data_IF_059299844089
#
_entry.id   IF_059299844089
#
_cell.length_a   1.000
_cell.length_b   1.000
_cell.length_c   1.000
_cell.angle_alpha   90.00
_cell.angle_beta   90.00
_cell.angle_gamma   90.00
#
_symmetry.space_group_name_H-M   'P 1'
#
loop_
_entity.id
_entity.type
_entity.pdbx_description
1 polymer ?
#
# COMPACT_ATOMS: atom_id res chain seq x y z
N UNK A 1 23.18 25.64 -16.95
CA UNK A 1 22.41 26.55 -15.71
C UNK A 1 21.13 25.53 -15.83
N UNK A 2 21.24 25.60 -14.33
CA UNK A 2 19.63 24.99 -14.22
C UNK A 2 19.02 25.97 -14.26
N UNK A 3 17.30 26.10 -14.28
CA UNK A 3 16.23 26.74 -14.61
C UNK A 3 15.84 27.22 -13.04
N UNK A 4 16.72 26.67 -11.79
CA UNK A 4 16.99 27.37 -10.68
C UNK A 4 17.68 28.43 -10.55
N UNK A 5 19.26 28.61 -11.56
CA UNK A 5 19.73 29.61 -11.48
C UNK A 5 19.48 31.09 -12.22
N UNK A 6 17.98 30.37 -12.96
CA UNK A 6 17.68 31.89 -13.65
C UNK A 6 16.46 32.83 -12.81
N UNK A 7 16.16 32.07 -11.90
CA UNK A 7 15.11 32.55 -11.16
C UNK A 7 15.31 33.92 -10.06
N UNK A 8 14.90 35.50 -10.78
CA UNK A 8 15.33 36.61 -10.60
C UNK A 8 14.65 36.90 -8.93
N UNK A 9 14.84 36.44 -8.52
CA UNK A 9 14.20 36.40 -6.81
C UNK A 9 15.04 36.64 -5.85
N UNK A 10 15.86 36.68 -6.11
CA UNK A 10 17.65 36.56 -5.70
C UNK A 10 17.58 37.07 -4.41
N UNK A 11 16.99 38.67 -4.38
CA UNK A 11 16.91 39.66 -3.49
C UNK A 11 16.67 39.55 -2.39
N UNK A 12 15.19 38.63 -2.40
CA UNK A 12 13.98 38.30 -1.42
C UNK A 12 14.12 37.19 -0.68
N UNK A 13 14.91 35.97 -1.11
CA UNK A 13 14.98 34.96 -0.45
C UNK A 13 15.69 35.14 1.14
N UNK A 14 15.16 35.21 1.67
CA UNK A 14 16.13 34.89 3.34
C UNK A 14 16.55 33.31 3.61
N UNK A 15 16.08 32.29 3.23
CA UNK A 15 16.78 31.06 3.29
C UNK A 15 16.52 29.94 2.15
N UNK A 16 17.27 29.30 1.99
CA UNK A 16 17.45 28.27 1.06
C UNK A 16 18.62 27.06 1.71
N UNK A 17 17.47 25.88 1.31
CA UNK A 17 17.65 24.86 1.99
C UNK A 17 17.76 23.42 0.83
N UNK A 18 19.00 23.13 0.64
CA UNK A 18 19.11 21.87 -0.59
C UNK A 18 18.80 20.73 0.36
N UNK A 19 18.02 20.02 -0.05
CA UNK A 19 18.15 18.66 0.81
C UNK A 19 18.81 17.03 -0.10
N UNK A 20 19.83 16.73 0.32
CA UNK A 20 20.81 16.28 -0.38
C UNK A 20 19.65 14.58 -0.98
N UNK A 21 20.21 14.20 -2.23
CA UNK A 21 19.31 13.22 -2.74
C UNK A 21 19.31 12.04 -1.64
N UNK A 22 18.50 11.04 -1.21
CA UNK A 22 19.02 9.43 -0.41
C UNK A 22 18.63 8.22 -1.57
N UNK A 23 20.27 7.33 -1.44
CA UNK A 23 19.31 5.98 -2.12
C UNK A 23 18.78 5.64 -1.33
N UNK A 24 17.74 4.53 -2.08
CA UNK A 24 17.05 3.64 -2.15
C UNK A 24 17.59 2.56 -1.13
N UNK A 25 17.07 1.95 -0.13
CA UNK A 25 17.35 1.01 0.47
C UNK A 25 16.22 -0.32 0.57
N UNK A 26 17.23 -1.71 0.18
CA UNK A 26 16.20 -2.73 -0.19
C UNK A 26 16.49 -3.47 0.87
N UNK A 27 15.53 -4.96 1.27
CA UNK A 27 15.55 -6.23 1.87
C UNK A 27 14.34 -7.22 1.25
N UNK A 28 15.22 -8.21 1.43
CA UNK A 28 14.40 -9.57 1.05
C UNK A 28 13.43 -9.57 1.99
N UNK A 29 12.52 -10.32 1.84
CA UNK A 29 11.34 -11.11 2.62
C UNK A 29 11.02 -12.27 2.01
N UNK A 30 10.46 -13.45 2.92
CA UNK A 30 10.04 -14.52 2.04
C UNK A 30 8.27 -14.49 2.71
N UNK A 31 7.70 -14.82 1.37
CA UNK A 31 6.33 -14.90 1.73
C UNK A 31 6.02 -16.61 1.78
N UNK A 32 4.78 -16.68 2.85
CA UNK A 32 4.28 -17.80 2.29
C UNK A 32 3.72 -18.46 1.40
N UNK A 33 2.73 -17.13 0.96
CA UNK A 33 2.14 -16.75 -0.26
C UNK A 33 3.07 -16.66 -1.61
N UNK A 34 3.50 -17.84 -2.20
CA UNK A 34 4.20 -18.04 -3.61
C UNK A 34 3.69 -17.20 -4.84
N UNK A 35 2.65 -16.82 -5.03
CA UNK A 35 1.94 -15.95 -5.95
C UNK A 35 2.64 -14.52 -5.78
N UNK A 36 2.70 -14.17 -4.67
CA UNK A 36 3.30 -12.72 -4.53
C UNK A 36 4.86 -12.82 -4.20
N UNK A 37 5.75 -14.10 -4.33
CA UNK A 37 6.71 -14.10 -4.81
C UNK A 37 7.12 -13.81 -6.09
N UNK A 38 6.40 -14.69 -6.52
CA UNK A 38 5.98 -14.83 -8.09
C UNK A 38 5.94 -13.14 -9.01
N UNK A 39 4.66 -12.56 -8.24
CA UNK A 39 4.65 -11.10 -8.99
C UNK A 39 5.50 -9.93 -8.88
N UNK A 40 6.23 -10.42 -7.40
CA UNK A 40 7.52 -9.41 -6.94
C UNK A 40 8.54 -9.94 -8.07
N UNK A 41 8.72 -11.19 -8.94
CA UNK A 41 10.12 -11.60 -9.57
C UNK A 41 9.78 -11.10 -10.75
N UNK A 42 8.32 -11.18 -11.28
CA UNK A 42 7.98 -11.06 -12.70
C UNK A 42 7.41 -9.52 -12.93
N UNK A 43 7.39 -8.13 -12.17
CA UNK A 43 7.46 -7.44 -12.12
C UNK A 43 8.56 -6.63 -12.08
N UNK A 44 9.85 -7.23 -11.65
CA UNK A 44 11.26 -6.77 -10.94
C UNK A 44 11.14 -5.83 -9.54
N UNK A 45 10.01 -6.04 -8.74
CA UNK A 45 10.15 -4.83 -7.92
C UNK A 45 10.65 -5.72 -6.59
N UNK A 46 11.74 -4.87 -5.85
CA UNK A 46 12.32 -4.83 -4.94
C UNK A 46 11.70 -4.02 -3.83
N UNK A 47 11.43 -5.11 -3.01
CA UNK A 47 10.51 -4.08 -1.69
C UNK A 47 11.67 -3.34 -0.97
N UNK A 48 11.44 -1.93 -0.52
CA UNK A 48 12.30 -0.97 0.40
C UNK A 48 12.38 -1.60 1.86
N UNK A 49 13.21 -1.23 2.49
CA UNK A 49 13.57 -2.15 3.54
C UNK A 49 12.19 -1.43 4.73
N UNK A 50 11.63 -0.32 4.60
CA UNK A 50 10.36 -0.34 5.45
C UNK A 50 9.52 -0.95 5.03
N UNK A 51 9.25 -1.09 3.93
CA UNK A 51 8.24 -2.03 3.60
C UNK A 51 8.59 -3.42 4.25
N UNK A 52 9.49 -3.77 4.04
CA UNK A 52 9.67 -5.56 4.25
C UNK A 52 9.93 -5.68 5.68
N UNK A 53 10.41 -4.77 6.50
CA UNK A 53 10.25 -4.77 7.64
C UNK A 53 9.07 -5.19 8.41
N UNK A 54 8.18 -3.62 7.70
CA UNK A 54 6.77 -3.78 8.17
C UNK A 54 6.08 -4.95 8.15
N UNK A 55 6.07 -5.20 6.56
CA UNK A 55 5.37 -6.81 6.44
C UNK A 55 5.79 -7.37 7.28
N UNK A 56 7.10 -7.79 7.33
CA UNK A 56 7.63 -9.07 8.90
C UNK A 56 7.32 -8.52 10.23
N UNK A 57 6.86 -7.12 10.48
CA UNK A 57 6.31 -7.07 11.96
C UNK A 57 5.04 -7.81 12.20
N UNK A 58 4.38 -7.23 10.92
CA UNK A 58 3.07 -7.65 10.71
C UNK A 58 2.30 -8.96 10.90
N UNK A 59 3.51 -9.56 9.94
CA UNK A 59 3.45 -11.29 9.47
C UNK A 59 3.49 -12.06 11.38
N UNK A 60 4.61 -11.35 11.73
CA UNK A 60 4.65 -11.56 13.20
C UNK A 60 3.25 -11.41 14.61
N UNK A 61 2.67 -11.00 14.31
CA UNK A 61 0.94 -10.37 14.90
C UNK A 61 1.69 -9.25 15.89
N UNK A 62 2.70 -8.11 15.39
CA UNK A 62 2.69 -6.63 16.13
C UNK A 62 2.20 -5.56 14.91
N UNK A 63 1.66 -5.16 16.23
CA UNK A 63 1.11 -3.54 15.33
C UNK A 63 2.08 -2.87 14.89
N UNK A 64 1.61 -2.25 13.90
CA UNK A 64 2.89 -1.39 13.34
C UNK A 64 2.78 -0.04 12.92
N UNK A 65 3.21 1.22 13.67
CA UNK A 65 3.32 2.54 12.69
C UNK A 65 4.56 3.09 12.27
N UNK A 66 4.22 3.38 10.66
CA UNK A 66 4.90 3.66 10.27
C UNK A 66 4.99 5.34 9.35
N UNK A 67 6.12 6.12 9.48
CA UNK A 67 6.46 7.43 9.40
C UNK A 67 7.59 7.39 7.87
N UNK A 68 7.11 7.62 7.08
CA UNK A 68 7.15 7.70 5.66
C UNK A 68 7.03 9.07 4.62
N UNK A 69 7.84 9.45 4.36
CA UNK A 69 7.22 10.52 2.94
C UNK A 69 6.57 9.92 2.56
N UNK A 70 5.39 11.06 1.69
CA UNK A 70 4.71 10.66 0.46
C UNK A 70 5.19 10.03 -0.53
N UNK A 71 4.27 9.17 -1.67
CA UNK A 71 5.35 8.25 -2.79
C UNK A 71 6.40 7.15 -2.40
N UNK A 72 6.18 6.82 -1.19
CA UNK A 72 7.15 5.89 -0.36
C UNK A 72 6.73 4.61 -0.70
N UNK A 73 5.67 4.02 -1.24
CA UNK A 73 5.00 2.70 -1.85
C UNK A 73 3.93 2.04 -0.81
N UNK A 74 3.94 2.93 0.44
CA UNK A 74 2.95 2.31 1.59
C UNK A 74 2.04 1.48 1.29
N UNK A 75 1.23 1.33 0.09
CA UNK A 75 0.12 0.43 -0.33
C UNK A 75 0.88 -0.78 -0.26
N UNK A 76 1.99 -1.14 -0.37
CA UNK A 76 2.23 -2.92 -0.60
C UNK A 76 2.26 -3.04 0.60
N UNK A 77 2.33 -2.52 1.70
CA UNK A 77 2.76 -2.90 3.49
C UNK A 77 1.65 -3.89 3.58
N UNK A 78 0.13 -2.69 3.67
CA UNK A 78 -0.93 -3.38 4.42
C UNK A 78 -1.78 -4.52 3.16
N UNK A 79 -1.80 -4.18 2.07
CA UNK A 79 -2.01 -5.08 0.59
C UNK A 79 -1.40 -6.07 0.98
N UNK A 80 -0.19 -6.54 0.64
CA UNK A 80 0.94 -7.89 1.04
C UNK A 80 0.49 -8.44 2.29
N UNK A 81 0.54 -7.65 3.35
CA UNK A 81 -0.23 -8.41 4.79
C UNK A 81 -0.87 -9.34 4.60
N UNK A 82 -2.43 -9.01 4.37
CA UNK A 82 -3.61 -8.95 3.70
C UNK A 82 -3.08 -10.55 2.80
N UNK A 83 -2.92 -10.08 2.02
CA UNK A 83 -2.06 -11.36 0.60
C UNK A 83 -1.77 -12.32 1.28
N UNK A 84 -0.90 -12.05 2.40
CA UNK A 84 0.29 -13.01 2.53
C UNK A 84 -0.83 -13.41 3.76
N UNK A 85 -1.87 -13.30 5.04
CA UNK A 85 -2.46 -13.91 5.97
C UNK A 85 -3.30 -14.84 5.34
N UNK A 86 -4.14 -14.78 3.53
CA UNK A 86 -4.75 -15.43 3.17
C UNK A 86 -4.02 -17.20 2.91
N UNK A 87 -2.87 -16.83 2.86
CA UNK A 87 -2.34 -17.99 2.29
C UNK A 87 -2.64 -18.99 3.66
N UNK A 88 -2.41 -18.02 4.83
CA UNK A 88 -2.51 -19.49 5.75
C UNK A 88 -4.24 -19.42 6.23
N UNK A 89 -5.29 -18.45 5.82
CA UNK A 89 -6.36 -18.82 6.25
C UNK A 89 -7.12 -17.68 5.05
N UNK A 90 -7.89 -18.39 3.85
CA UNK A 90 -8.69 -17.88 3.27
C UNK A 90 -9.98 -16.60 3.62
N UNK A 91 -10.33 -17.43 4.83
CA UNK A 91 -11.26 -16.67 5.69
C UNK A 91 -10.94 -15.46 6.11
N UNK A 92 -9.85 -15.24 5.84
CA UNK A 92 -9.74 -14.07 7.10
C UNK A 92 -10.13 -12.67 6.54
N UNK A 93 -10.28 -11.74 6.91
CA UNK A 93 -10.95 -10.15 6.80
C UNK A 93 -10.29 -9.33 7.37
N UNK A 94 -10.11 -7.97 6.32
CA UNK A 94 -9.16 -6.30 7.08
C UNK A 94 -10.14 -5.27 6.81
N UNK A 95 -10.18 -4.56 7.24
CA UNK A 95 -10.54 -3.42 6.93
C UNK A 95 -9.46 -2.15 7.14
N UNK A 96 -9.66 -1.84 5.82
CA UNK A 96 -9.24 -0.65 5.67
C UNK A 96 -9.04 0.79 5.57
N UNK A 97 -8.91 1.86 6.58
CA UNK A 97 -9.48 3.16 6.61
C UNK A 97 -8.84 4.17 5.99
N UNK A 98 -9.43 5.09 5.00
CA UNK A 98 -9.34 5.86 4.38
C UNK A 98 -9.87 7.49 5.28
N UNK A 99 -9.11 8.89 5.70
CA UNK A 99 -9.66 9.83 5.70
C UNK A 99 -10.41 10.65 5.07
N UNK A 100 -10.63 9.89 3.11
CA UNK A 100 -11.15 10.34 2.35
C UNK A 100 -11.63 9.34 0.65
N UNK A 101 -12.93 9.84 0.90
CA UNK A 101 -13.81 8.64 0.19
C UNK A 101 -12.77 8.82 -1.08
N UNK A 102 -12.45 9.87 -1.93
CA UNK A 102 -11.60 9.70 -3.17
C UNK A 102 -10.28 8.88 -2.86
N UNK A 103 -9.94 9.13 -2.32
CA UNK A 103 -8.35 7.98 -1.74
C UNK A 103 -8.42 6.78 -1.41
N UNK A 104 -9.91 6.51 -1.16
CA UNK A 104 -10.54 4.96 -0.70
C UNK A 104 -10.74 4.27 -2.00
N UNK A 105 -11.36 4.92 -2.84
CA UNK A 105 -11.95 4.27 -4.35
C UNK A 105 -9.96 4.20 -5.31
N UNK A 106 -9.59 5.01 -4.98
CA UNK A 106 -8.05 5.33 -5.25
C UNK A 106 -7.36 3.62 -4.63
N UNK A 107 -7.40 3.60 -3.83
CA UNK A 107 -6.83 2.30 -3.44
C UNK A 107 -7.41 0.84 -3.44
N UNK A 108 -9.19 1.13 -3.92
CA UNK A 108 -10.11 -0.08 -3.94
C UNK A 108 -9.31 -0.16 -5.24
N UNK A 109 -8.77 0.78 -6.44
CA UNK A 109 -9.01 -0.02 -8.04
C UNK A 109 -7.22 -0.45 -7.51
N UNK A 110 -6.03 0.02 -7.20
CA UNK A 110 -5.15 -1.00 -6.75
C UNK A 110 -5.18 -2.06 -6.22
N UNK A 111 -5.89 -2.18 -4.95
CA UNK A 111 -6.53 -3.09 -4.44
C UNK A 111 -6.83 -4.53 -5.33
N UNK A 112 -7.90 -3.89 -6.43
CA UNK A 112 -8.24 -5.03 -6.97
C UNK A 112 -7.41 -5.08 -8.44
N UNK A 113 -6.41 -4.48 -8.84
CA UNK A 113 -5.68 -4.54 -9.90
C UNK A 113 -4.36 -5.23 -9.03
N UNK A 114 -3.72 -5.18 -7.88
CA UNK A 114 -2.98 -6.45 -7.36
C UNK A 114 -4.05 -7.54 -7.52
N UNK A 115 -4.81 -7.92 -7.00
CA UNK A 115 -5.75 -8.99 -6.52
C UNK A 115 -5.96 -9.78 -8.16
N UNK A 116 -5.66 -8.67 -9.52
CA UNK A 116 -6.12 -9.73 -10.47
C UNK A 116 -4.32 -10.12 -10.79
N UNK A 117 -3.35 -9.34 -10.88
CA UNK A 117 -1.85 -9.61 -11.17
C UNK A 117 -1.39 -10.33 -10.33
N UNK A 118 -1.80 -10.89 -9.34
CA UNK A 118 -1.44 -11.38 -8.48
C UNK A 118 -1.82 -12.90 -8.79
N UNK A 119 -3.14 -13.02 -9.26
CA UNK A 119 -4.29 -13.97 -9.52
C UNK A 119 -4.31 -15.13 -7.43
N UNK A 120 -4.45 -13.95 -6.43
CA UNK A 120 -4.43 -14.75 -5.42
C UNK A 120 -6.17 -14.61 -5.08
N UNK A 121 -6.31 -15.43 -4.63
CA UNK A 121 -8.18 -15.45 -4.49
C UNK A 121 -8.46 -14.34 -3.26
N UNK A 122 -8.65 -13.25 -3.35
CA UNK A 122 -9.23 -12.39 -2.46
C UNK A 122 -10.47 -11.40 -3.10
N UNK A 123 -11.18 -10.81 -2.12
CA UNK A 123 -12.53 -9.70 -2.74
C UNK A 123 -12.07 -8.86 -1.83
N UNK A 124 -12.61 -7.25 -2.73
CA UNK A 124 -12.55 -6.27 -2.49
C UNK A 124 -13.95 -5.32 -2.81
N UNK A 125 -14.27 -4.86 -1.23
CA UNK A 125 -15.47 -4.34 -1.17
C UNK A 125 -15.18 -2.31 -0.66
N UNK A 126 -15.71 -1.58 -1.30
CA UNK A 126 -16.17 -0.12 -0.61
C UNK A 126 -17.03 0.33 0.35
N UNK A 127 -17.35 0.03 1.49
CA UNK A 127 -17.86 0.60 2.07
C UNK A 127 -17.88 2.05 2.85
N UNK A 128 -18.76 3.04 2.09
CA UNK A 128 -18.72 5.01 2.77
C UNK A 128 -20.17 5.11 1.93
N UNK A 129 -20.69 6.70 2.52
CA UNK A 129 -21.46 6.78 2.36
C UNK A 129 -22.64 6.68 1.09
N UNK A 130 -21.55 6.89 0.08
CA UNK A 130 -22.71 6.34 -1.10
C UNK A 130 -22.68 5.26 -1.58
N UNK A 131 -22.09 3.69 -0.80
CA UNK A 131 -22.60 2.16 -0.85
C UNK A 131 -23.85 2.66 -0.73
N UNK A 132 -24.96 2.02 -1.81
CA UNK A 132 -26.32 1.36 -1.78
C UNK A 132 -26.55 0.56 -0.37
N UNK A 133 -28.04 1.01 -0.08
CA UNK A 133 -28.76 -0.21 1.53
C UNK A 133 -28.51 -1.54 1.35
N UNK A 134 -28.47 -2.18 -0.17
CA UNK A 134 -28.47 -3.61 -0.48
C UNK A 134 -27.42 -3.93 -0.03
N UNK A 135 -26.04 -3.11 -1.24
CA UNK A 135 -25.01 -3.66 -1.52
C UNK A 135 -24.56 -3.55 -0.11
N UNK A 136 -24.51 -2.55 1.15
CA UNK A 136 -24.72 -2.71 2.93
C UNK A 136 -24.69 -4.15 3.19
N UNK A 137 -25.87 -4.86 2.69
CA UNK A 137 -26.42 -5.68 3.35
C UNK A 137 -25.69 -6.75 3.29
N UNK A 138 -25.55 -6.92 1.93
CA UNK A 138 -24.70 -8.60 1.11
C UNK A 138 -23.42 -7.96 1.71
N UNK A 139 -22.88 -6.96 1.97
CA UNK A 139 -21.03 -6.85 2.39
C UNK A 139 -20.67 -7.14 3.79
N UNK A 140 -22.38 -7.05 4.73
CA UNK A 140 -22.20 -7.57 5.94
C UNK A 140 -22.70 -9.22 6.11
N UNK A 141 -23.46 -9.32 4.86
CA UNK A 141 -23.74 -10.79 4.86
C UNK A 141 -22.48 -11.83 4.43
N UNK A 142 -21.26 -11.23 3.93
CA UNK A 142 -20.48 -11.76 3.24
C UNK A 142 -19.32 -10.87 3.01
N UNK A 143 -18.78 -10.60 3.82
CA UNK A 143 -17.44 -9.61 4.15
C UNK A 143 -16.32 -9.94 3.53
N UNK A 144 -15.78 -8.65 2.57
CA UNK A 144 -14.61 -9.56 1.92
C UNK A 144 -13.46 -9.49 2.71
N UNK A 145 -12.49 -9.84 1.86
CA UNK A 145 -11.08 -9.56 2.47
C UNK A 145 -10.49 -8.83 2.54
N UNK A 146 -11.07 -7.63 1.90
CA UNK A 146 -10.55 -6.57 2.32
C UNK A 146 -11.57 -5.01 1.99
N UNK A 147 -12.47 -5.06 2.83
CA UNK A 147 -13.52 -3.53 3.45
C UNK A 147 -13.05 -2.22 3.56
#
# INVERSE_FOLDING_TARGET
MSYLDEIKFNKKIVFEKIIPPEKATYKQIKFKNKKLEKYLKEKNIKLYSHQAQAIEHVKNGKNVVITTPTASGKSYIYIFSVLEKLAENPYATSIVIFPLKALARDQYAKIKELIDETEIQATVEIYDGDTPKEKRRQIKQNPPNFL
#
